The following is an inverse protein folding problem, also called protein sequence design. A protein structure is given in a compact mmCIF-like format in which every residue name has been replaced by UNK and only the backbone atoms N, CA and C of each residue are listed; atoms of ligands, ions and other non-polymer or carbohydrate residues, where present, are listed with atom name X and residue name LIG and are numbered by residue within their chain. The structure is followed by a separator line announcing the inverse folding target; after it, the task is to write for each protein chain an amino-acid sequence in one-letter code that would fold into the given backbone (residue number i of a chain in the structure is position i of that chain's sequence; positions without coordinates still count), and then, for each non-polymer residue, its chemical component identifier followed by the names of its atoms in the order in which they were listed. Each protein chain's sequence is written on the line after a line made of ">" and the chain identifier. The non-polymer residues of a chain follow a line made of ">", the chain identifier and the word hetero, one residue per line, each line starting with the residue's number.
data_IF_599313212182
#
_entry.id   IF_599313212182
#
_cell.length_a   1.000
_cell.length_b   1.000
_cell.length_c   1.000
_cell.angle_alpha   90.00
_cell.angle_beta   90.00
_cell.angle_gamma   90.00
#
_symmetry.space_group_name_H-M   'P 1'
#
loop_
_entity.id
_entity.type
_entity.pdbx_description
1 polymer ?
#
# COMPACT_ATOMS: atom_id res chain seq x y z
N UNK A 1 19.66 62.99 14.36
CA UNK A 1 20.31 61.56 13.90
C UNK A 1 19.43 60.58 13.83
N UNK A 2 18.08 60.42 15.06
CA UNK A 2 17.57 59.18 14.79
C UNK A 2 16.15 59.35 13.71
N UNK A 3 15.64 60.08 13.50
CA UNK A 3 14.56 60.36 12.66
C UNK A 3 15.30 59.85 11.19
N UNK A 4 16.30 60.74 11.05
CA UNK A 4 16.58 60.25 8.98
C UNK A 4 16.86 58.39 8.83
N UNK A 5 17.84 57.59 10.32
CA UNK A 5 18.07 56.47 10.48
C UNK A 5 16.58 55.87 10.46
N UNK A 6 15.37 55.91 11.04
CA UNK A 6 14.48 55.35 10.99
C UNK A 6 13.63 55.94 9.50
N UNK A 7 13.51 56.63 8.66
CA UNK A 7 13.27 57.18 7.52
C UNK A 7 14.14 55.93 6.56
N UNK A 8 15.40 55.57 6.76
CA UNK A 8 15.86 54.80 5.91
C UNK A 8 15.88 53.59 5.97
N UNK A 9 15.55 52.81 7.67
CA UNK A 9 14.98 51.59 7.35
C UNK A 9 13.76 51.57 6.94
N UNK A 10 12.58 52.41 7.15
CA UNK A 10 10.99 52.80 6.82
C UNK A 10 11.62 52.16 4.97
N UNK A 11 12.23 53.09 4.04
CA UNK A 11 12.37 52.77 2.72
C UNK A 11 12.83 51.58 2.39
N UNK A 12 14.13 51.22 3.32
CA UNK A 12 14.84 49.81 2.83
C UNK A 12 13.83 48.87 2.94
N UNK A 13 12.48 48.99 3.62
CA UNK A 13 11.64 47.63 3.76
C UNK A 13 10.29 47.96 2.72
N UNK A 14 10.12 49.08 2.27
CA UNK A 14 9.22 49.02 1.52
C UNK A 14 10.03 48.60 0.27
N UNK A 15 11.12 48.90 -0.30
CA UNK A 15 11.91 48.07 -1.21
C UNK A 15 11.50 46.85 -1.38
N UNK A 16 12.54 46.03 -0.51
CA UNK A 16 12.50 44.88 0.03
C UNK A 16 10.72 44.30 -0.39
N UNK A 17 9.33 44.68 -0.03
CA UNK A 17 8.36 44.46 -0.19
C UNK A 17 8.13 44.33 -1.57
N UNK A 18 8.71 44.99 -2.39
CA UNK A 18 8.11 45.48 -4.26
C UNK A 18 9.25 44.39 -4.72
N UNK A 19 10.36 44.06 -4.53
CA UNK A 19 10.89 42.92 -5.20
C UNK A 19 10.29 41.52 -4.64
N UNK A 20 9.61 41.22 -3.66
CA UNK A 20 9.64 40.01 -2.94
C UNK A 20 8.48 39.63 -3.96
N UNK A 21 8.29 38.75 -4.66
CA UNK A 21 7.56 37.15 -4.85
C UNK A 21 6.96 36.55 -6.23
N UNK A 22 7.69 36.34 -6.65
CA UNK A 22 7.69 35.80 -8.20
C UNK A 22 7.38 34.45 -7.49
N UNK A 23 6.39 33.76 -6.86
CA UNK A 23 5.97 32.36 -6.35
C UNK A 23 6.17 31.29 -7.57
N UNK A 24 7.36 31.40 -8.22
CA UNK A 24 7.62 29.87 -9.13
C UNK A 24 6.96 28.83 -7.96
N UNK A 25 6.00 28.43 -9.35
CA UNK A 25 4.80 27.40 -8.59
C UNK A 25 5.73 25.87 -8.41
N UNK A 26 6.60 26.14 -7.16
CA UNK A 26 7.35 24.68 -6.60
C UNK A 26 6.64 23.39 -6.93
N UNK A 27 6.53 22.55 -8.01
CA UNK A 27 5.91 21.46 -8.03
C UNK A 27 6.23 20.34 -7.74
N UNK A 28 6.41 20.56 -6.44
CA UNK A 28 7.61 19.55 -5.29
C UNK A 28 7.19 17.91 -5.48
N UNK A 29 6.14 17.95 -6.34
CA UNK A 29 5.38 16.54 -6.12
C UNK A 29 4.32 16.27 -7.49
N UNK A 30 4.84 17.05 -8.57
CA UNK A 30 5.00 16.35 -9.81
C UNK A 30 5.95 15.25 -10.44
N UNK A 31 5.15 13.98 -10.10
CA UNK A 31 6.54 12.94 -10.61
C UNK A 31 6.75 13.24 -12.05
N UNK A 32 8.08 13.13 -12.66
CA UNK A 32 8.24 13.05 -14.33
C UNK A 32 7.71 11.82 -14.06
N UNK A 33 7.31 11.49 -15.69
CA UNK A 33 7.33 9.92 -16.88
C UNK A 33 8.01 9.22 -15.83
N UNK A 34 7.82 8.04 -15.29
CA UNK A 34 7.80 6.44 -14.93
C UNK A 34 8.65 6.13 -15.99
N UNK A 35 9.88 5.15 -15.48
CA UNK A 35 10.66 4.56 -16.25
C UNK A 35 10.05 3.48 -17.15
N UNK A 36 11.00 2.86 -17.92
CA UNK A 36 10.13 1.68 -18.52
C UNK A 36 9.99 0.76 -17.17
N UNK A 37 8.96 -0.38 -17.40
CA UNK A 37 8.69 -1.58 -16.22
C UNK A 37 9.75 -2.28 -16.11
N UNK A 38 10.57 -2.82 -17.14
CA UNK A 38 11.54 -3.54 -17.20
C UNK A 38 12.64 -2.91 -16.72
N UNK A 39 13.18 -2.18 -16.62
CA UNK A 39 14.13 -0.78 -15.92
C UNK A 39 13.77 -0.91 -14.63
N UNK A 40 12.38 -0.64 -14.16
CA UNK A 40 11.72 -0.55 -12.61
C UNK A 40 11.90 -2.02 -11.99
N UNK A 41 11.60 -3.01 -12.63
CA UNK A 41 11.75 -4.25 -12.63
C UNK A 41 12.83 -4.50 -11.79
N UNK A 42 14.31 -3.99 -12.53
CA UNK A 42 15.68 -4.18 -12.20
C UNK A 42 16.05 -3.45 -10.97
N UNK A 43 15.46 -2.36 -10.76
CA UNK A 43 15.27 -2.11 -9.61
C UNK A 43 14.81 -1.97 -8.32
N UNK A 44 13.60 -2.35 -8.14
CA UNK A 44 12.76 -2.77 -7.60
C UNK A 44 13.13 -3.93 -6.67
N UNK A 45 12.98 -3.85 -5.06
CA UNK A 45 13.28 -5.19 -3.92
C UNK A 45 12.43 -6.22 -4.52
N UNK A 46 10.77 -5.52 -4.89
CA UNK A 46 9.67 -6.68 -4.95
C UNK A 46 9.02 -6.03 -5.66
N UNK A 47 8.38 -6.86 -6.99
CA UNK A 47 7.13 -6.30 -7.95
C UNK A 47 5.81 -7.81 -7.79
N UNK A 48 4.65 -7.16 -7.56
CA UNK A 48 3.71 -8.16 -7.72
C UNK A 48 2.86 -7.51 -8.14
N UNK A 49 2.02 -8.20 -8.55
CA UNK A 49 0.06 -7.91 -8.98
C UNK A 49 -0.56 -8.38 -7.59
N UNK A 50 -1.46 -7.45 -7.08
CA UNK A 50 -2.77 -8.42 -6.34
C UNK A 50 -3.49 -7.67 -6.05
N UNK A 51 -4.54 -7.97 -5.37
CA UNK A 51 -5.65 -7.07 -4.83
C UNK A 51 -5.71 -6.57 -3.66
N UNK A 52 -6.09 -5.66 -3.27
CA UNK A 52 -6.09 -5.27 -1.93
C UNK A 52 -7.02 -5.89 -1.07
N UNK A 53 -6.99 -6.48 0.01
CA UNK A 53 -7.65 -7.00 0.45
C UNK A 53 -7.80 -6.37 2.35
N UNK A 54 -6.92 -5.40 2.77
CA UNK A 54 -7.35 -4.37 3.56
C UNK A 54 -6.26 -3.43 4.07
N UNK A 55 -6.94 -2.05 4.60
CA UNK A 55 -5.70 -1.26 4.93
C UNK A 55 -6.13 -1.24 6.25
N UNK A 56 -4.51 -0.82 6.50
CA UNK A 56 -4.38 -0.61 8.42
C UNK A 56 -4.22 1.01 8.73
N UNK A 57 -4.85 2.14 8.89
CA UNK A 57 -4.57 3.33 8.57
C UNK A 57 -4.29 3.66 9.90
N UNK A 58 -2.83 4.40 10.42
CA UNK A 58 -2.67 4.63 11.89
C UNK A 58 -2.97 6.77 11.92
N UNK A 59 -2.66 7.48 12.71
CA UNK A 59 -2.08 8.30 13.05
C UNK A 59 -0.89 8.84 12.26
N UNK A 60 0.35 7.98 12.71
CA UNK A 60 1.05 8.43 12.17
C UNK A 60 0.96 7.34 10.89
N UNK A 61 1.01 8.31 9.54
CA UNK A 61 1.11 7.67 8.45
C UNK A 61 2.17 6.44 7.65
N UNK A 62 3.16 7.10 8.24
CA UNK A 62 4.16 6.46 8.11
C UNK A 62 4.89 4.62 8.63
N UNK A 63 3.31 4.54 9.36
CA UNK A 63 3.20 3.16 10.07
C UNK A 63 1.64 2.41 9.41
N UNK A 64 1.19 3.63 8.58
CA UNK A 64 0.18 3.18 7.73
C UNK A 64 0.31 1.92 6.84
N UNK A 65 -0.23 0.26 6.52
CA UNK A 65 -0.04 -0.72 6.07
C UNK A 65 -1.57 -1.10 5.07
N UNK A 66 -0.74 -2.17 3.87
CA UNK A 66 -1.93 -2.32 3.43
C UNK A 66 -1.50 -4.33 2.72
N UNK A 67 -2.54 -4.86 3.27
CA UNK A 67 -2.11 -5.98 2.75
C UNK A 67 -3.12 -6.66 1.64
N UNK A 68 -2.15 -7.00 0.66
CA UNK A 68 -2.50 -7.47 -0.41
C UNK A 68 -2.68 -8.75 -0.94
N UNK A 69 -4.02 -9.28 -1.29
CA UNK A 69 -3.66 -10.85 -1.71
C UNK A 69 -2.94 -10.57 -3.13
N UNK A 70 -1.66 -11.39 -3.12
CA UNK A 70 -0.89 -11.88 -4.35
C UNK A 70 -1.72 -12.59 -5.67
N UNK A 71 -1.89 -12.32 -6.56
CA UNK A 71 -2.56 -13.16 -7.81
C UNK A 71 -0.90 -13.52 -8.73
N UNK A 72 0.49 -12.76 -8.58
CA UNK A 72 1.49 -12.64 -9.25
C UNK A 72 2.47 -11.85 -9.04
N UNK A 73 4.18 -12.61 -8.45
CA UNK A 73 4.80 -12.48 -8.85
C UNK A 73 6.59 -12.04 -9.67
N UNK A 74 6.41 -10.85 -10.04
CA UNK A 74 7.67 -10.62 -10.75
C UNK A 74 9.15 -10.81 -9.84
N UNK A 75 9.10 -10.68 -8.74
CA UNK A 75 10.47 -10.35 -7.74
C UNK A 75 9.99 -9.97 -6.38
N UNK A 76 10.88 -10.77 -5.40
CA UNK A 76 9.98 -10.54 -4.53
C UNK A 76 9.82 -12.11 -3.94
N UNK A 77 9.02 -11.92 -2.39
CA UNK A 77 9.00 -13.55 -1.62
C UNK A 77 7.45 -14.18 -2.95
N UNK A 78 8.28 -15.05 -3.82
CA UNK A 78 7.30 -15.88 -4.79
C UNK A 78 6.17 -16.54 -4.58
N UNK A 79 6.62 -17.28 -2.91
CA UNK A 79 6.01 -18.10 -2.25
C UNK A 79 4.70 -17.71 -1.42
N UNK A 80 5.31 -16.41 -1.30
CA UNK A 80 4.05 -15.96 -0.22
C UNK A 80 2.55 -15.49 -1.22
N UNK A 81 1.43 -15.88 -0.76
CA UNK A 81 0.19 -15.57 -1.30
C UNK A 81 -0.51 -14.21 -0.82
N UNK A 82 0.22 -13.44 0.11
CA UNK A 82 -0.24 -12.27 0.71
C UNK A 82 1.27 -11.39 1.25
N UNK A 83 1.47 -9.52 0.99
CA UNK A 83 2.12 -9.00 1.41
C UNK A 83 1.71 -8.00 1.60
N UNK A 84 2.67 -7.38 3.15
CA UNK A 84 2.21 -6.06 3.79
C UNK A 84 3.29 -5.40 3.37
N UNK A 85 2.52 -3.90 2.62
CA UNK A 85 3.21 -2.97 2.25
C UNK A 85 3.05 -1.67 3.33
N UNK A 86 3.86 -1.17 3.34
CA UNK A 86 3.89 -0.02 4.03
C UNK A 86 3.82 1.08 3.40
N UNK A 87 2.46 2.31 4.08
CA UNK A 87 2.88 3.83 3.37
C UNK A 87 4.31 4.96 2.84
N UNK A 88 3.89 5.02 1.58
CA UNK A 88 5.44 6.14 1.83
C UNK A 88 4.17 7.75 1.99
N UNK A 89 3.31 7.56 2.36
CA UNK A 89 2.33 8.68 2.59
C UNK A 89 1.48 9.38 1.24
N UNK A 90 1.90 8.86 0.22
CA UNK A 90 1.40 9.46 -1.42
C UNK A 90 0.74 8.43 -1.88
N UNK A 91 0.90 7.54 -1.95
CA UNK A 91 -0.29 5.96 -2.00
C UNK A 91 -1.95 6.38 -1.67
N UNK A 92 -2.20 5.84 -3.06
CA UNK A 92 -3.92 5.87 -2.11
C UNK A 92 -4.14 4.29 -2.73
N UNK A 93 -4.60 3.44 -1.94
CA UNK A 93 -5.46 2.17 -2.57
C UNK A 93 -6.38 1.65 -2.46
N UNK A 94 -7.62 1.18 -3.13
CA UNK A 94 -8.69 0.90 -2.78
C UNK A 94 -9.03 -0.86 -2.26
N UNK A 95 -9.89 -1.13 -1.44
CA UNK A 95 -9.94 -2.19 -1.11
C UNK A 95 -10.32 -3.22 -1.85
N UNK A 96 -10.56 -4.16 -2.75
CA UNK A 96 -11.15 -4.77 -3.67
C UNK A 96 -10.43 -4.44 -5.32
N UNK A 97 -9.68 -3.77 -5.30
CA UNK A 97 -8.75 -3.42 -6.41
C UNK A 97 -7.80 -4.50 -6.90
N UNK A 98 -7.38 -4.54 -7.70
CA UNK A 98 -6.08 -4.95 -8.28
C UNK A 98 -5.05 -3.96 -8.87
N UNK A 99 -3.88 -3.96 -8.16
CA UNK A 99 -2.69 -3.39 -8.43
C UNK A 99 -1.55 -4.35 -8.71
N UNK A 100 -0.82 -3.38 -9.66
CA UNK A 100 0.69 -3.60 -10.21
C UNK A 100 1.29 -2.87 -8.90
N UNK A 101 2.58 -3.00 -8.16
CA UNK A 101 3.82 -3.03 -7.31
C UNK A 101 4.62 -2.59 -7.40
N UNK A 102 5.51 -1.51 -7.58
CA UNK A 102 6.79 -1.66 -7.68
C UNK A 102 7.48 -1.29 -6.14
N UNK A 103 8.19 -1.80 -5.30
CA UNK A 103 8.45 -1.48 -4.29
C UNK A 103 9.96 -1.56 -3.78
N UNK A 104 10.35 -0.88 -2.48
CA UNK A 104 11.90 -1.46 -1.99
C UNK A 104 11.63 -1.92 -0.43
N UNK A 105 12.56 -2.24 -0.07
CA UNK A 105 12.83 -2.72 1.35
C UNK A 105 13.27 -1.45 1.61
N UNK A 106 12.54 -0.95 2.56
CA UNK A 106 13.27 0.29 4.01
C UNK A 106 13.06 -0.62 4.99
N UNK A 107 14.73 -1.34 5.47
CA UNK A 107 14.74 -2.28 6.30
C UNK A 107 13.99 -2.93 6.41
N UNK A 108 12.97 -3.73 7.41
CA UNK A 108 11.82 -4.51 6.97
C UNK A 108 10.77 -4.52 6.29
N UNK A 109 10.83 -3.05 6.52
CA UNK A 109 9.00 -2.55 5.72
C UNK A 109 9.63 -2.57 4.09
N UNK A 110 8.68 -3.26 3.25
CA UNK A 110 8.68 -2.47 1.66
C UNK A 110 7.40 -1.40 2.07
N UNK A 111 8.17 -0.94 0.97
CA UNK A 111 6.93 0.54 0.27
C UNK A 111 7.04 1.13 -1.27
N UNK A 112 6.30 0.98 -1.24
CA UNK A 112 6.22 1.88 -3.19
C UNK A 112 6.44 2.51 -3.24
N UNK A 113 7.20 2.57 -4.52
CA UNK A 113 7.77 3.70 -4.94
C UNK A 113 7.12 4.86 -5.04
N UNK A 114 7.11 6.10 -4.32
CA UNK A 114 6.79 7.34 -4.56
C UNK A 114 6.39 8.18 -5.99
N UNK A 115 7.22 7.59 -6.92
CA UNK A 115 7.02 7.88 -8.50
C UNK A 115 7.43 6.50 -9.39
N UNK A 116 6.55 6.38 -10.28
CA UNK A 116 7.15 4.98 -11.05
C UNK A 116 5.62 3.76 -11.48
N UNK A 117 5.65 3.45 -11.79
CA UNK A 117 4.70 2.33 -12.40
C UNK A 117 3.75 2.12 -11.57
N UNK A 118 3.80 2.13 -10.06
CA UNK A 118 2.80 1.59 -9.00
C UNK A 118 1.36 2.17 -9.33
N UNK A 119 0.45 1.35 -9.53
CA UNK A 119 -0.93 1.81 -9.68
C UNK A 119 -1.99 0.90 -10.56
N UNK A 120 -3.45 1.26 -10.85
CA UNK A 120 -4.34 -0.22 -10.89
C UNK A 120 -3.64 -0.94 -11.95
N UNK A 121 -4.15 -1.80 -12.09
CA UNK A 121 -3.59 -3.49 -12.78
C UNK A 121 -4.16 -3.04 -14.32
N UNK A 122 -5.10 -2.74 -14.59
CA UNK A 122 -5.85 -2.29 -15.40
C UNK A 122 -5.34 -1.15 -16.53
N UNK A 123 -4.60 -0.31 -15.43
CA UNK A 123 -3.86 0.88 -15.99
C UNK A 123 -2.31 0.59 -16.80
N UNK A 124 -1.79 -0.55 -16.93
CA UNK A 124 -0.26 -1.15 -17.06
C UNK A 124 -0.25 -2.18 -17.84
N UNK A 125 -0.31 -1.71 -18.81
CA UNK A 125 0.64 -2.93 -20.30
C UNK A 125 1.60 -3.85 -19.56
N UNK A 126 1.81 -4.86 -18.61
CA UNK A 126 2.50 -5.37 -18.12
C UNK A 126 2.94 -6.77 -19.14
N UNK A 127 2.92 -6.80 -20.60
CA UNK A 127 3.62 -7.83 -21.09
C UNK A 127 4.97 -7.95 -21.29
N UNK A 128 5.95 -6.43 -21.25
CA UNK A 128 6.93 -6.35 -21.16
C UNK A 128 8.07 -7.11 -19.89
N UNK A 129 7.10 -7.86 -18.37
CA UNK A 129 7.33 -7.40 -17.65
C UNK A 129 7.86 -9.03 -17.61
N UNK A 130 7.25 -9.87 -18.90
CA UNK A 130 7.56 -10.82 -19.22
C UNK A 130 6.55 -12.41 -17.70
N UNK A 131 7.02 -13.71 -17.99
CA UNK A 131 6.11 -14.53 -17.11
C UNK A 131 6.21 -14.04 -15.37
N UNK A 132 5.59 -14.11 -14.84
CA UNK A 132 5.30 -14.00 -13.48
C UNK A 132 5.14 -15.30 -12.78
N UNK A 133 5.34 -15.34 -11.29
CA UNK A 133 5.06 -16.95 -10.36
C UNK A 133 3.97 -16.30 -9.71
N UNK A 134 3.13 -17.49 -10.18
CA UNK A 134 1.97 -17.50 -8.77
C UNK A 134 2.06 -18.22 -7.51
N UNK A 135 1.81 -17.20 -6.31
CA UNK A 135 1.79 -17.85 -5.03
C UNK A 135 0.95 -19.43 -5.10
N UNK A 136 1.52 -20.30 -4.37
CA UNK A 136 0.86 -21.69 -4.06
C UNK A 136 0.22 -21.42 -3.04
N UNK A 137 -1.51 -21.61 -3.89
CA UNK A 137 -2.94 -21.08 -3.30
C UNK A 137 -2.99 -21.98 -1.63
N UNK A 138 -2.73 -20.93 -0.81
CA UNK A 138 -3.19 -21.69 0.20
C UNK A 138 -4.06 -22.51 0.36
N UNK A 139 -3.94 -24.09 0.96
CA UNK A 139 -4.86 -25.06 0.95
C UNK A 139 -5.93 -24.59 1.65
N UNK A 140 -7.26 -24.84 0.94
CA UNK A 140 -8.60 -24.58 1.62
C UNK A 140 -8.40 -24.57 2.98
N UNK A 141 -8.70 -24.08 3.74
CA UNK A 141 -9.06 -24.64 5.41
C UNK A 141 -10.35 -25.15 5.30
N UNK A 142 -9.94 -26.52 5.98
CA UNK A 142 -11.08 -27.42 5.81
C UNK A 142 -11.96 -27.05 7.34
N UNK A 143 -12.95 -25.86 7.42
CA UNK A 143 -13.54 -25.63 8.34
C UNK A 143 -14.25 -27.47 8.75
N UNK A 144 -13.76 -27.77 9.85
CA UNK A 144 -14.16 -29.31 9.84
C UNK A 144 -15.30 -28.99 10.27
N UNK A 145 -16.28 -29.72 9.73
CA UNK A 145 -17.69 -29.78 10.18
C UNK A 145 -17.61 -31.04 11.25
N UNK A 146 -17.88 -30.53 12.41
CA UNK A 146 -18.14 -31.73 13.44
C UNK A 146 -17.90 -30.86 14.92
N UNK A 147 -18.65 -29.95 15.37
CA UNK A 147 -19.11 -30.55 17.22
C UNK A 147 -20.81 -30.40 17.36
N UNK A 148 -21.23 -29.24 16.66
CA UNK A 148 -22.83 -29.01 16.75
C UNK A 148 -23.68 -30.23 16.85
N UNK A 149 -23.27 -31.28 15.98
CA UNK A 149 -24.73 -32.04 15.67
C UNK A 149 -24.66 -33.10 16.65
N UNK A 150 -23.47 -33.71 16.69
CA UNK A 150 -23.36 -34.84 17.33
C UNK A 150 -23.70 -34.67 19.25
N UNK A 151 -23.60 -33.67 19.74
CA UNK A 151 -23.65 -33.00 21.05
C UNK A 151 -25.57 -32.96 21.07
N UNK A 152 -25.99 -32.31 20.22
CA UNK A 152 -27.22 -32.34 20.32
C UNK A 152 -27.70 -33.32 19.98
N UNK A 153 -27.26 -34.77 18.97
CA UNK A 153 -28.13 -36.07 19.27
C UNK A 153 -27.77 -36.82 19.92
N UNK A 154 -26.63 -36.91 20.80
CA UNK A 154 -26.50 -37.56 22.65
C UNK A 154 -27.36 -36.66 23.28
N UNK A 155 -27.70 -34.95 23.35
CA UNK A 155 -29.34 -34.62 23.76
C UNK A 155 -30.63 -35.26 24.35
N UNK A 156 -30.75 -35.16 23.07
CA UNK A 156 -31.68 -36.06 22.86
C UNK A 156 -31.95 -37.43 23.07
N UNK A 157 -31.24 -38.34 23.16
CA UNK A 157 -30.85 -39.60 23.32
C UNK A 157 -30.99 -39.72 24.96
N UNK A 158 -29.74 -39.32 25.76
CA UNK A 158 -30.11 -38.99 26.91
C UNK A 158 -31.50 -38.61 27.62
N UNK A 159 -32.39 -37.48 27.16
CA UNK A 159 -33.65 -37.29 27.37
C UNK A 159 -34.64 -38.46 27.37
N UNK A 160 -34.47 -38.98 26.36
CA UNK A 160 -35.22 -40.24 25.59
C UNK A 160 -34.95 -41.18 26.93
N UNK A 161 -33.79 -41.41 27.46
CA UNK A 161 -33.41 -42.21 28.17
C UNK A 161 -33.86 -41.95 29.65
N UNK A 162 -33.99 -41.05 29.73
CA UNK A 162 -34.06 -40.37 31.01
C UNK A 162 -36.29 -40.32 31.40
N UNK A 163 -36.74 -39.94 30.16
CA UNK A 163 -38.14 -39.92 30.35
C UNK A 163 -38.67 -41.23 30.78
N UNK A 164 -38.09 -42.28 30.85
CA UNK A 164 -38.76 -43.89 30.45
C UNK A 164 -38.67 -44.57 31.94
N UNK A 165 -38.20 -43.94 32.92
CA UNK A 165 -38.47 -44.38 34.52
C UNK A 165 -39.22 -43.35 34.85
#
# INVERSE_FOLDING_TARGET
>A
MKKGFLAMIALSLTVGLWLGADHSTASALSCVEPRKLTEELKTSDAVFRGTLASSNPKADISKSSYVFQVAEWWKGDSDSPTVTLYSNGWESFETGKEYIVFADKSGQKLKPHLCGNTGPSSSVDMTSLGKGIQPEEPAPSVESPWSGGILASLIELIRWLLGKY
#
